data_IF_627948962238
#
_entry.id   IF_627948962238
#
_cell.length_a   1.000
_cell.length_b   1.000
_cell.length_c   1.000
_cell.angle_alpha   90.00
_cell.angle_beta   90.00
_cell.angle_gamma   90.00
#
_symmetry.space_group_name_H-M   'P 1'
#
loop_
_entity.id
_entity.type
_entity.pdbx_description
1 polymer ?
#
# COMPACT_ATOMS: atom_id res chain seq x y z
N UNK A 1 -50.57 42.28 12.43
CA UNK A 1 -49.39 42.16 12.69
C UNK A 1 -49.10 40.33 12.45
N UNK A 2 -48.10 40.72 10.78
CA UNK A 2 -47.71 39.37 10.00
C UNK A 2 -46.54 39.40 10.50
N UNK A 3 -46.50 37.73 10.79
CA UNK A 3 -45.00 37.03 11.61
C UNK A 3 -44.55 36.39 9.90
N UNK A 4 -43.52 36.94 9.05
CA UNK A 4 -43.04 36.33 8.34
C UNK A 4 -41.77 35.30 8.97
N UNK A 5 -41.85 33.97 8.60
CA UNK A 5 -40.97 32.65 8.77
C UNK A 5 -39.92 32.94 7.52
N UNK A 6 -39.11 33.04 8.38
CA UNK A 6 -37.94 32.94 7.86
C UNK A 6 -37.45 31.17 7.21
N UNK A 7 -37.08 30.72 6.26
CA UNK A 7 -37.47 29.37 5.69
C UNK A 7 -35.91 29.44 5.80
N UNK A 8 -34.99 28.97 6.15
CA UNK A 8 -33.27 28.62 6.12
C UNK A 8 -33.53 27.12 5.50
N UNK A 9 -33.05 27.55 3.74
CA UNK A 9 -33.03 26.57 3.15
C UNK A 9 -31.76 25.86 3.15
N UNK A 10 -31.14 24.74 3.73
CA UNK A 10 -30.24 24.48 4.09
C UNK A 10 -29.75 23.54 2.39
N UNK A 11 -28.87 24.11 1.97
CA UNK A 11 -28.15 23.88 0.56
C UNK A 11 -27.26 22.61 1.01
N UNK A 12 -27.99 21.12 1.11
CA UNK A 12 -26.86 20.33 0.90
C UNK A 12 -25.31 20.34 0.11
N UNK A 13 -24.02 20.77 0.22
CA UNK A 13 -23.51 20.22 -0.48
C UNK A 13 -22.89 19.01 -0.99
N UNK A 14 -22.89 19.33 -1.95
CA UNK A 14 -22.97 17.63 -2.77
C UNK A 14 -21.38 16.79 -2.35
N UNK A 15 -21.83 16.00 -1.81
CA UNK A 15 -20.59 14.91 -1.18
C UNK A 15 -19.74 14.61 -2.95
N UNK A 16 -18.64 15.20 -2.91
CA UNK A 16 -18.02 14.29 -4.44
C UNK A 16 -17.73 13.55 -3.71
N UNK A 17 -18.16 12.43 -4.39
CA UNK A 17 -17.55 11.04 -4.18
C UNK A 17 -16.44 11.09 -4.44
N UNK A 18 -15.39 10.40 -4.21
CA UNK A 18 -13.93 10.55 -4.89
C UNK A 18 -13.94 9.82 -6.06
N UNK A 19 -13.32 9.67 -6.88
CA UNK A 19 -13.16 9.19 -8.03
C UNK A 19 -12.83 7.70 -7.80
N UNK A 20 -12.47 7.23 -6.94
CA UNK A 20 -12.18 6.02 -6.46
C UNK A 20 -13.29 5.17 -6.22
N UNK A 21 -14.52 5.55 -6.34
CA UNK A 21 -16.23 4.64 -6.67
C UNK A 21 -15.92 4.12 -7.77
N UNK A 22 -15.39 4.73 -9.21
CA UNK A 22 -15.61 4.39 -10.16
C UNK A 22 -15.05 2.98 -10.73
N UNK A 23 -14.25 2.08 -10.26
CA UNK A 23 -13.40 1.33 -10.20
C UNK A 23 -14.27 -0.01 -9.05
N UNK A 24 -15.11 0.47 -8.48
CA UNK A 24 -15.63 -0.92 -7.68
C UNK A 24 -15.91 -2.11 -8.20
N UNK A 25 -15.98 -3.12 -7.74
CA UNK A 25 -16.27 -4.61 -8.55
C UNK A 25 -17.59 -4.96 -7.88
N UNK A 26 -18.69 -4.63 -7.99
CA UNK A 26 -20.18 -4.76 -7.46
C UNK A 26 -20.03 -6.20 -7.35
N UNK A 27 -20.13 -6.69 -6.45
CA UNK A 27 -20.96 -7.98 -5.34
C UNK A 27 -19.55 -8.91 -5.13
N UNK A 28 -18.42 -7.97 -4.88
CA UNK A 28 -17.06 -8.66 -5.04
C UNK A 28 -16.77 -7.82 -3.37
N UNK A 29 -15.97 -8.32 -2.67
CA UNK A 29 -14.94 -7.92 -1.33
C UNK A 29 -13.83 -7.17 -2.34
N UNK A 30 -13.53 -7.63 -2.95
CA UNK A 30 -11.95 -6.87 -3.94
C UNK A 30 -12.71 -5.46 -4.57
N UNK A 31 -11.95 -4.54 -4.30
CA UNK A 31 -12.70 -3.36 -5.07
C UNK A 31 -12.57 -3.16 -6.07
N UNK A 32 -11.96 -3.80 -6.80
CA UNK A 32 -11.29 -3.88 -8.13
C UNK A 32 -11.00 -5.38 -8.85
N UNK A 33 -11.50 -5.54 -10.05
CA UNK A 33 -11.42 -7.00 -10.16
C UNK A 33 -9.74 -6.86 -10.87
N UNK A 34 -8.92 -7.89 -10.76
CA UNK A 34 -8.11 -7.70 -11.22
C UNK A 34 -7.84 -8.13 -12.89
N UNK A 35 -6.69 -6.65 -13.43
CA UNK A 35 -6.58 -6.42 -14.73
C UNK A 35 -5.20 -7.31 -14.71
N UNK A 36 -4.94 -6.99 -16.61
CA UNK A 36 -3.75 -7.85 -16.79
C UNK A 36 -2.62 -6.71 -17.05
N UNK A 37 -1.79 -6.49 -16.45
CA UNK A 37 -1.12 -5.16 -16.07
C UNK A 37 0.19 -5.23 -17.26
N UNK A 38 0.87 -6.79 -17.48
CA UNK A 38 1.57 -7.28 -18.62
C UNK A 38 1.44 -8.25 -19.06
N UNK A 39 1.43 -9.00 -19.83
CA UNK A 39 1.14 -10.81 -19.98
C UNK A 39 2.08 -11.68 -18.63
N UNK A 40 0.59 -12.21 -17.92
CA UNK A 40 0.85 -13.04 -16.98
C UNK A 40 1.20 -12.64 -15.43
N UNK A 41 1.06 -11.21 -15.65
CA UNK A 41 1.16 -10.26 -14.36
C UNK A 41 -0.21 -9.45 -13.75
N UNK A 42 -0.80 -10.03 -13.06
CA UNK A 42 -2.27 -9.31 -12.69
C UNK A 42 -2.17 -9.15 -11.46
N UNK A 43 -3.02 -7.46 -11.47
CA UNK A 43 -3.33 -6.88 -9.77
C UNK A 43 -4.39 -6.59 -9.94
N UNK A 44 -5.01 -6.58 -8.74
CA UNK A 44 -6.25 -6.21 -8.23
C UNK A 44 -5.98 -4.95 -7.87
N UNK A 45 -6.43 -3.35 -8.28
CA UNK A 45 -6.35 -2.06 -7.59
C UNK A 45 -6.97 -1.72 -6.10
N UNK A 46 -6.37 -1.11 -5.32
CA UNK A 46 -6.98 -1.14 -4.01
C UNK A 46 -7.99 0.08 -4.68
N UNK A 47 -8.64 0.74 -3.14
CA UNK A 47 -9.19 1.99 -3.23
C UNK A 47 -8.50 2.97 -2.68
N UNK A 48 -7.71 4.07 -3.26
CA UNK A 48 -6.59 5.14 -2.93
C UNK A 48 -7.37 5.78 -1.49
N UNK A 49 -8.82 5.44 -1.32
CA UNK A 49 -8.94 5.88 -0.31
C UNK A 49 -8.72 5.01 1.15
N UNK A 50 -8.78 5.63 2.52
CA UNK A 50 -8.57 4.94 3.80
C UNK A 50 -9.44 3.65 3.72
N UNK A 51 -8.95 2.17 4.30
CA UNK A 51 -10.11 1.56 4.47
C UNK A 51 -11.49 1.72 4.92
N UNK A 52 -12.02 1.51 4.68
CA UNK A 52 -13.61 1.33 5.20
C UNK A 52 -14.25 0.35 5.12
N UNK A 53 -15.89 0.20 5.07
CA UNK A 53 -16.84 -0.66 5.26
C UNK A 53 -16.91 -1.06 3.74
N UNK A 54 -17.19 0.10 2.99
CA UNK A 54 -17.67 -0.27 1.48
C UNK A 54 -16.45 -1.06 0.66
N UNK A 55 -15.17 -0.52 0.94
CA UNK A 55 -14.41 -0.77 0.20
C UNK A 55 -13.77 -2.12 0.83
N UNK A 56 -14.57 -2.62 1.95
CA UNK A 56 -13.75 -3.76 2.42
C UNK A 56 -12.40 -3.64 2.87
N UNK A 57 -11.75 -2.66 3.14
CA UNK A 57 -10.71 -2.62 3.79
C UNK A 57 -9.57 -2.82 2.34
N UNK A 58 -10.14 -3.59 1.52
CA UNK A 58 -9.03 -3.30 0.34
C UNK A 58 -9.16 -1.85 -0.69
N UNK A 59 -7.26 -1.47 0.46
CA UNK A 59 -7.00 -0.30 -0.11
C UNK A 59 -5.31 -0.33 -0.50
N UNK A 60 -4.88 -2.04 -0.81
CA UNK A 60 -3.61 -1.60 -1.48
C UNK A 60 -3.56 -3.02 -2.32
N UNK A 61 -2.86 -2.51 -3.31
CA UNK A 61 -2.93 -3.23 -4.86
C UNK A 61 -2.37 -4.94 -4.22
N UNK A 62 -3.14 -5.86 -4.55
CA UNK A 62 -3.22 -7.05 -4.58
C UNK A 62 -2.83 -8.03 -5.88
N UNK A 63 -1.24 -8.27 -5.92
CA UNK A 63 -0.96 -8.60 -7.09
C UNK A 63 -0.70 -10.04 -7.86
N UNK A 64 -0.51 -10.83 -8.65
CA UNK A 64 -0.64 -12.39 -9.02
C UNK A 64 0.77 -12.60 -10.46
N UNK A 65 1.18 -13.20 -10.23
CA UNK A 65 2.14 -13.51 -11.56
C UNK A 65 1.91 -15.03 -11.80
N UNK A 66 1.75 -15.10 -12.86
CA UNK A 66 1.09 -16.88 -13.65
C UNK A 66 1.91 -17.02 -14.51
N UNK A 67 2.80 -18.72 -13.94
CA UNK A 67 3.85 -19.09 -14.39
C UNK A 67 3.20 -20.24 -14.84
N UNK A 68 4.06 -21.11 -15.52
CA UNK A 68 3.52 -23.10 -16.34
C UNK A 68 3.87 -24.15 -15.52
N UNK A 69 4.42 -23.50 -13.86
CA UNK A 69 4.47 -24.10 -12.98
C UNK A 69 3.80 -23.92 -11.52
N UNK A 70 2.89 -23.09 -11.80
CA UNK A 70 2.05 -22.65 -10.60
C UNK A 70 1.55 -20.77 -10.49
N UNK A 71 1.40 -19.86 -9.44
CA UNK A 71 1.01 -18.81 -9.26
C UNK A 71 1.70 -18.37 -7.79
N UNK A 72 2.37 -17.28 -8.13
CA UNK A 72 2.90 -16.76 -7.22
C UNK A 72 2.28 -15.32 -6.87
N UNK A 73 1.57 -15.25 -5.46
CA UNK A 73 0.62 -13.73 -4.92
C UNK A 73 1.60 -12.97 -4.52
N UNK A 74 1.45 -11.70 -4.68
CA UNK A 74 2.01 -10.56 -3.72
C UNK A 74 0.73 -9.69 -2.77
N UNK A 75 1.21 -9.64 -1.74
CA UNK A 75 0.20 -9.49 -1.15
C UNK A 75 -0.94 -10.24 -0.70
N UNK A 76 -1.18 -10.54 0.30
CA UNK A 76 -2.42 -11.64 1.06
C UNK A 76 -3.61 -10.79 1.31
N UNK A 77 -3.81 -9.56 1.24
CA UNK A 77 -4.63 -8.62 1.44
C UNK A 77 -4.76 -8.43 3.13
N UNK A 78 -5.99 -7.18 3.35
CA UNK A 78 -6.63 -6.91 3.99
C UNK A 78 -7.33 -8.08 5.07
N UNK A 79 -7.78 -9.07 4.54
CA UNK A 79 -8.51 -9.66 5.30
C UNK A 79 -8.63 -11.56 4.71
N UNK A 80 -9.31 -12.33 5.46
CA UNK A 80 -9.01 -13.86 4.74
C UNK A 80 -10.54 -13.70 3.88
N UNK A 81 -11.48 -12.95 3.77
CA UNK A 81 -12.52 -13.00 2.88
C UNK A 81 -11.49 -12.28 1.51
N UNK A 82 -10.67 -11.16 1.51
CA UNK A 82 -10.25 -10.48 0.42
C UNK A 82 -9.43 -11.71 -0.46
N UNK A 83 -8.63 -12.43 0.43
CA UNK A 83 -7.91 -13.24 0.08
C UNK A 83 -8.24 -14.82 -0.77
N UNK A 84 -9.44 -15.47 0.18
CA UNK A 84 -10.50 -15.84 -0.99
C UNK A 84 -11.08 -15.08 -1.91
N UNK A 85 -11.33 -14.47 -2.40
CA UNK A 85 -12.17 -13.44 -3.10
C UNK A 85 -10.78 -13.58 -4.33
N UNK A 86 -9.61 -13.08 -4.14
CA UNK A 86 -8.27 -12.97 -5.16
C UNK A 86 -8.08 -14.22 -5.50
N UNK A 87 -8.53 -15.50 -4.86
CA UNK A 87 -8.13 -16.75 -5.01
C UNK A 87 -8.96 -17.08 -6.15
N UNK A 88 -10.40 -16.74 -6.45
CA UNK A 88 -11.77 -17.13 -6.83
C UNK A 88 -11.31 -16.56 -8.54
N UNK A 89 -10.95 -15.16 -8.35
CA UNK A 89 -10.46 -14.64 -9.97
C UNK A 89 -9.10 -15.44 -10.50
N UNK A 90 -7.77 -15.52 -9.35
CA UNK A 90 -6.83 -16.32 -10.10
C UNK A 90 -7.39 -18.04 -10.63
N UNK A 91 -8.53 -18.29 -10.12
CA UNK A 91 -8.83 -19.65 -10.57
C UNK A 91 -9.57 -19.28 -12.05
N UNK A 92 -10.15 -18.11 -11.92
CA UNK A 92 -10.42 -17.63 -13.38
C UNK A 92 -9.73 -17.01 -14.71
N UNK A 93 -8.27 -17.09 -14.03
CA UNK A 93 -7.34 -16.77 -15.25
C UNK A 93 -7.14 -18.06 -15.50
N UNK A 94 -6.24 -19.16 -14.60
CA UNK A 94 -5.73 -20.65 -14.89
C UNK A 94 -6.02 -21.55 -13.77
N UNK A 95 -5.67 -22.73 -14.49
CA UNK A 95 -6.19 -23.82 -13.67
C UNK A 95 -4.54 -23.96 -13.05
N UNK A 96 -3.73 -23.36 -12.87
CA UNK A 96 -2.47 -23.27 -11.93
C UNK A 96 -2.45 -23.04 -10.34
N UNK A 97 -2.46 -23.78 -9.75
CA UNK A 97 -2.20 -23.54 -8.32
C UNK A 97 -1.33 -22.43 -7.50
N UNK A 98 -1.56 -22.07 -6.88
CA UNK A 98 -1.18 -20.86 -6.06
C UNK A 98 0.31 -21.27 -5.06
N UNK A 99 1.03 -21.24 -5.26
CA UNK A 99 2.54 -22.26 -4.34
C UNK A 99 3.40 -21.19 -3.65
N UNK A 100 2.91 -19.57 -3.47
CA UNK A 100 3.70 -18.85 -2.98
C UNK A 100 2.82 -17.46 -2.59
N UNK A 101 3.29 -16.82 -1.37
CA UNK A 101 2.72 -15.76 -1.19
C UNK A 101 3.77 -14.52 -0.76
N UNK A 102 4.03 -13.49 -1.25
CA UNK A 102 5.00 -12.95 -0.39
C UNK A 102 4.24 -11.44 -0.19
N UNK A 103 4.39 -11.27 1.02
CA UNK A 103 4.02 -9.87 1.79
C UNK A 103 5.13 -9.04 1.92
N UNK A 104 4.30 -7.72 1.15
CA UNK A 104 5.28 -6.73 1.01
C UNK A 104 6.02 -6.07 2.50
N UNK A 105 5.44 -5.68 3.77
CA UNK A 105 5.65 -5.40 4.60
C UNK A 105 5.13 -6.02 5.75
N UNK A 106 4.86 -5.53 7.16
CA UNK A 106 4.17 -5.99 8.40
C UNK A 106 2.98 -5.72 8.50
N UNK A 107 2.36 -4.67 7.73
CA UNK A 107 0.81 -4.31 7.68
C UNK A 107 -0.31 -4.65 7.77
N UNK A 108 -1.45 -4.79 8.54
CA UNK A 108 -2.08 -4.96 8.02
C UNK A 108 -3.27 -5.45 6.77
N UNK A 109 -2.55 -4.62 5.87
CA UNK A 109 -3.45 -4.47 4.38
C UNK A 109 -2.54 -5.84 3.54
N UNK A 110 -0.96 -6.06 4.16
CA UNK A 110 -0.35 -6.92 3.46
C UNK A 110 -0.57 -8.21 4.07
N UNK A 111 -0.71 -8.44 5.22
CA UNK A 111 -0.53 -9.71 6.00
C UNK A 111 -1.94 -10.56 6.26
N UNK A 112 -2.93 -9.40 7.03
CA UNK A 112 -4.01 -10.47 7.41
C UNK A 112 -5.02 -11.26 6.51
N UNK A 113 -4.35 -11.19 5.47
CA UNK A 113 -4.96 -12.60 4.38
C UNK A 113 -4.16 -13.75 4.59
N UNK A 114 -3.01 -13.67 5.31
CA UNK A 114 -2.00 -15.04 5.17
C UNK A 114 -2.88 -16.29 6.05
N UNK A 115 -4.23 -15.54 6.91
CA UNK A 115 -4.96 -16.97 7.39
C UNK A 115 -5.72 -17.73 6.72
N UNK A 116 -5.98 -16.95 5.30
CA UNK A 116 -6.76 -18.20 4.37
C UNK A 116 -5.39 -18.58 3.71
N UNK A 117 -4.68 -18.35 3.02
CA UNK A 117 -3.50 -18.91 2.62
C UNK A 117 -2.81 -20.07 3.54
N UNK A 118 -2.61 -19.74 4.44
CA UNK A 118 -2.44 -21.07 5.52
C UNK A 118 -3.21 -22.39 5.63
N UNK A 119 -4.47 -21.41 5.10
CA UNK A 119 -5.54 -22.77 5.06
C UNK A 119 -5.65 -22.98 4.16
N UNK A 120 -4.92 -23.13 2.66
CA UNK A 120 -4.26 -23.29 1.83
C UNK A 120 -3.62 -24.34 1.52
N UNK A 121 -2.63 -24.11 2.54
CA UNK A 121 -1.30 -24.87 2.66
C UNK A 121 -0.05 -24.06 1.62
N UNK A 122 -0.45 -22.77 1.65
CA UNK A 122 0.27 -22.01 0.34
C UNK A 122 1.38 -21.59 1.57
N UNK A 123 2.56 -21.84 0.97
CA UNK A 123 4.05 -20.86 1.60
C UNK A 123 3.74 -19.43 1.37
N UNK A 124 4.24 -18.98 2.78
CA UNK A 124 3.87 -17.27 3.06
C UNK A 124 5.30 -16.72 3.29
N UNK A 125 5.65 -16.05 2.99
CA UNK A 125 7.45 -15.62 2.72
C UNK A 125 6.89 -13.91 2.93
N UNK A 126 8.25 -13.59 4.00
CA UNK A 126 7.95 -11.88 4.52
C UNK A 126 9.70 -11.93 4.35
N UNK A 127 9.67 -10.40 4.83
CA UNK A 127 11.36 -10.06 5.33
C UNK A 127 11.18 -10.10 6.98
N UNK A 128 12.37 -10.29 7.58
CA UNK A 128 12.22 -10.71 9.09
C UNK A 128 11.58 -9.54 9.99
N UNK A 129 12.31 -7.99 9.18
CA UNK A 129 11.61 -7.08 10.15
C UNK A 129 10.17 -6.94 9.97
N UNK A 130 9.45 -7.13 8.61
CA UNK A 130 8.15 -7.07 8.70
C UNK A 130 7.25 -8.66 9.09
N UNK A 131 7.76 -9.52 9.33
CA UNK A 131 7.10 -10.80 10.83
C UNK A 131 7.31 -10.40 12.05
N UNK A 132 8.42 -9.88 12.41
CA UNK A 132 8.52 -9.12 13.55
C UNK A 132 7.24 -7.86 14.02
N UNK A 133 7.29 -7.07 13.26
CA UNK A 133 6.11 -5.86 12.95
C UNK A 133 5.07 -6.39 13.19
N UNK A 134 4.73 -7.62 12.33
CA UNK A 134 3.16 -8.18 12.33
C UNK A 134 2.88 -9.17 13.66
N UNK A 135 4.03 -9.85 14.40
CA UNK A 135 3.96 -10.15 15.54
C UNK A 135 3.43 -9.43 16.92
N UNK A 136 4.34 -8.37 16.71
CA UNK A 136 4.05 -7.27 17.95
C UNK A 136 3.00 -6.65 17.39
N UNK A 137 2.02 -6.11 16.08
CA UNK A 137 1.01 -5.40 16.07
C UNK A 137 -0.19 -6.08 15.08
N UNK A 138 0.18 -7.50 14.63
CA UNK A 138 -1.02 -8.25 13.98
C UNK A 138 -2.36 -8.01 14.52
N UNK A 139 -2.16 -8.47 15.74
CA UNK A 139 -3.95 -8.21 16.92
C UNK A 139 -4.50 -6.98 16.77
N UNK A 140 -3.33 -5.73 16.93
CA UNK A 140 -3.84 -4.75 17.25
C UNK A 140 -4.62 -4.15 15.46
N UNK A 141 -4.14 -4.33 14.29
CA UNK A 141 -4.36 -4.35 12.69
C UNK A 141 -5.88 -5.09 12.72
N UNK A 142 -5.71 -6.39 13.09
CA UNK A 142 -6.93 -7.10 13.26
C UNK A 142 -8.25 -6.83 13.99
N UNK A 143 -8.08 -6.09 15.23
CA UNK A 143 -8.67 -5.78 15.49
C UNK A 143 -9.28 -4.31 15.57
N UNK A 144 -8.67 -3.01 14.89
CA UNK A 144 -8.62 -2.55 13.91
C UNK A 144 -9.74 -2.28 12.42
N UNK A 145 -9.08 -3.48 12.07
CA UNK A 145 -10.19 -3.90 10.75
C UNK A 145 -11.50 -4.43 11.11
N UNK A 146 -11.35 -5.03 12.09
CA UNK A 146 -12.95 -5.45 12.48
C UNK A 146 -13.80 -4.37 13.24
N UNK A 147 -13.58 -3.67 13.65
CA UNK A 147 -13.71 -2.36 13.80
C UNK A 147 -14.58 -1.06 12.68
N UNK A 148 -13.77 -1.41 11.91
CA UNK A 148 -13.89 -0.49 10.43
C UNK A 148 -14.58 -1.33 9.50
N UNK A 149 -14.52 -3.07 9.40
CA UNK A 149 -14.61 -3.68 8.15
C UNK A 149 -15.86 -4.67 8.91
N UNK A 150 -15.79 -4.65 10.14
CA UNK A 150 -16.99 -5.63 10.87
C UNK A 150 -16.99 -6.92 10.14
N UNK A 151 -18.31 -7.50 9.91
CA UNK A 151 -18.23 -9.08 9.53
C UNK A 151 -17.28 -9.05 7.89
N UNK A 152 -16.88 -8.28 7.31
CA UNK A 152 -15.84 -8.70 5.97
C UNK A 152 -14.83 -8.90 6.28
N UNK A 153 -14.19 -9.20 7.64
CA UNK A 153 -13.46 -9.59 7.93
C UNK A 153 -13.65 -10.67 8.95
N UNK A 154 -14.56 -11.33 9.15
CA UNK A 154 -15.06 -12.14 10.64
C UNK A 154 -14.28 -13.58 10.55
N UNK A 155 -13.46 -14.23 9.06
CA UNK A 155 -12.89 -15.09 9.31
C UNK A 155 -11.28 -14.98 9.63
N UNK A 156 -10.99 -14.14 9.68
CA UNK A 156 -9.36 -13.46 9.84
C UNK A 156 -9.02 -13.54 10.80
N UNK A 157 -7.56 -14.43 11.39
CA UNK A 157 -6.57 -14.44 12.23
C UNK A 157 -5.82 -14.09 11.79
N UNK A 158 -4.53 -13.97 12.88
CA UNK A 158 -3.55 -13.33 12.67
C UNK A 158 -2.76 -14.47 12.99
N UNK A 159 -1.71 -14.27 11.32
CA UNK A 159 -1.14 -15.48 10.90
C UNK A 159 0.36 -14.92 10.33
N UNK A 160 1.82 -15.53 11.44
CA UNK A 160 2.59 -14.96 10.66
C UNK A 160 3.25 -15.68 9.49
N UNK A 161 4.53 -15.43 8.55
CA UNK A 161 4.73 -16.15 7.71
C UNK A 161 5.53 -17.42 8.19
N UNK A 162 5.45 -18.52 6.82
CA UNK A 162 6.12 -19.62 7.17
C UNK A 162 7.66 -19.39 7.24
N UNK A 163 8.16 -18.46 6.40
CA UNK A 163 9.67 -18.23 6.23
C UNK A 163 9.99 -16.67 6.16
N UNK A 164 11.10 -16.25 6.75
CA UNK A 164 11.66 -15.02 6.40
C UNK A 164 12.94 -14.90 5.63
N UNK A 165 13.24 -13.89 5.35
CA UNK A 165 14.65 -13.44 4.80
C UNK A 165 15.03 -11.91 5.09
N UNK A 166 16.33 -11.46 4.55
CA UNK A 166 16.99 -10.27 5.37
C UNK A 166 17.03 -9.28 3.55
N UNK A 167 18.09 -10.03 2.87
CA UNK A 167 18.22 -9.04 1.80
C UNK A 167 17.66 -10.16 0.58
N UNK A 168 17.66 -10.70 0.46
CA UNK A 168 16.59 -11.54 -1.23
C UNK A 168 16.26 -12.92 -1.11
N UNK A 169 15.42 -12.74 -1.32
CA UNK A 169 14.74 -14.73 -1.18
C UNK A 169 14.45 -14.51 -3.08
N UNK A 170 14.59 -15.66 -3.92
CA UNK A 170 14.68 -15.75 -5.32
C UNK A 170 14.21 -16.92 -5.68
N UNK A 171 13.17 -17.10 -6.45
CA UNK A 171 12.72 -18.64 -6.51
C UNK A 171 12.27 -18.56 -8.36
N UNK A 172 12.65 -19.08 -9.24
CA UNK A 172 12.42 -19.83 -10.66
C UNK A 172 11.25 -20.68 -10.83
N UNK A 173 10.39 -20.10 -11.38
CA UNK A 173 8.65 -20.78 -11.55
C UNK A 173 8.71 -20.86 -12.59
N UNK A 174 8.46 -21.76 -13.85
CA UNK A 174 8.01 -21.78 -14.87
C UNK A 174 8.96 -21.17 -16.01
N UNK A 175 10.13 -21.00 -15.68
CA UNK A 175 11.34 -20.57 -16.16
C UNK A 175 11.45 -18.33 -16.02
N UNK A 176 10.36 -18.22 -15.09
CA UNK A 176 10.18 -16.65 -14.37
C UNK A 176 10.86 -16.56 -13.01
N UNK A 177 12.34 -15.69 -13.35
CA UNK A 177 13.04 -15.22 -12.30
C UNK A 177 12.14 -14.42 -11.33
N UNK A 178 11.85 -14.21 -10.30
CA UNK A 178 10.83 -13.26 -9.18
C UNK A 178 11.86 -13.14 -7.75
N UNK A 179 12.26 -12.27 -7.85
CA UNK A 179 13.32 -11.89 -6.63
C UNK A 179 12.24 -11.04 -5.74
N UNK A 180 11.88 -10.99 -4.31
CA UNK A 180 11.42 -10.82 -3.06
C UNK A 180 13.01 -9.53 -2.78
N UNK A 181 13.10 -8.54 -2.57
CA UNK A 181 14.23 -7.77 -2.18
C UNK A 181 14.11 -6.68 -1.02
N UNK A 182 14.95 -6.77 -0.16
CA UNK A 182 14.72 -5.65 1.26
C UNK A 182 15.94 -4.46 0.11
N UNK A 183 15.66 -3.55 -0.22
CA UNK A 183 16.27 -2.43 -0.56
C UNK A 183 17.05 -1.44 0.69
N UNK A 184 16.17 -1.66 1.10
CA UNK A 184 17.21 -0.58 2.60
C UNK A 184 15.62 -0.25 3.28
N UNK A 185 15.89 0.85 4.35
CA UNK A 185 14.50 1.64 4.80
C UNK A 185 13.81 2.28 4.06
N UNK A 186 12.30 2.48 4.02
CA UNK A 186 11.48 2.76 3.22
C UNK A 186 10.11 3.63 4.18
N UNK A 187 8.89 2.80 3.62
CA UNK A 187 7.57 3.21 4.22
C UNK A 187 7.44 2.37 5.51
N UNK A 188 7.99 0.95 5.86
CA UNK A 188 8.51 0.42 7.15
C UNK A 188 9.68 -0.01 7.46
N UNK A 189 9.51 -0.75 8.19
CA UNK A 189 11.37 -0.91 8.22
C UNK A 189 11.47 -2.70 7.54
N UNK A 190 10.17 -3.11 7.07
CA UNK A 190 10.73 -5.09 6.37
C UNK A 190 10.02 -4.35 5.20
N UNK A 191 9.69 -3.10 4.29
CA UNK A 191 9.24 -3.25 2.92
C UNK A 191 10.36 -4.10 2.17
N UNK A 192 9.19 -4.58 1.40
CA UNK A 192 10.02 -5.04 -0.12
C UNK A 192 9.40 -5.31 -1.28
N UNK A 193 9.93 -5.32 -2.09
CA UNK A 193 9.90 -4.90 -3.70
C UNK A 193 10.06 -6.21 -4.69
N UNK A 194 8.78 -6.76 -5.04
CA UNK A 194 8.93 -8.01 -6.23
C UNK A 194 9.57 -7.60 -7.58
N UNK A 195 10.60 -7.67 -7.67
CA UNK A 195 11.61 -7.89 -9.04
C UNK A 195 11.52 -8.82 -9.96
N UNK A 196 11.12 -8.78 -11.04
CA UNK A 196 10.77 -9.39 -12.63
C UNK A 196 11.76 -8.88 -13.77
N UNK A 197 13.17 -9.30 -13.59
CA UNK A 197 14.21 -9.15 -14.37
C UNK A 197 14.29 -9.37 -16.01
N UNK A 198 13.07 -10.42 -16.33
CA UNK A 198 12.79 -10.41 -18.02
C UNK A 198 11.63 -9.80 -18.11
N UNK A 199 11.04 -9.24 -17.22
CA UNK A 199 9.70 -8.35 -17.59
C UNK A 199 10.00 -7.00 -17.61
N UNK A 200 11.12 -6.45 -16.47
CA UNK A 200 11.36 -5.25 -16.41
C UNK A 200 10.38 -4.54 -15.17
N UNK A 201 9.65 -5.18 -14.45
CA UNK A 201 8.36 -5.34 -13.80
C UNK A 201 9.05 -5.64 -12.35
N UNK A 202 8.22 -3.81 -11.10
CA UNK A 202 8.77 -3.91 -10.33
C UNK A 202 6.95 -3.86 -9.57
N UNK A 203 7.03 -4.79 -8.60
CA UNK A 203 5.89 -4.69 -7.90
C UNK A 203 6.37 -4.60 -6.63
N UNK A 204 5.89 -3.06 -5.99
CA UNK A 204 7.06 -1.87 -5.35
C UNK A 204 6.35 -2.64 -4.06
N UNK A 205 5.39 -2.52 -3.79
CA UNK A 205 4.97 -1.98 -2.48
C UNK A 205 4.74 -0.73 -2.02
N UNK A 206 4.61 -0.49 -0.90
CA UNK A 206 4.56 0.71 -0.11
C UNK A 206 6.42 1.20 -0.35
N UNK A 207 6.69 0.74 -0.78
CA UNK A 207 8.24 1.32 -1.25
C UNK A 207 7.60 2.58 -2.06
N UNK A 208 6.65 2.52 -2.88
CA UNK A 208 6.02 4.04 -3.89
C UNK A 208 4.76 3.67 -4.05
N UNK A 209 3.84 4.84 -3.99
CA UNK A 209 2.67 5.27 -4.29
C UNK A 209 2.19 6.00 -5.55
N UNK A 210 1.17 5.80 -5.90
CA UNK A 210 0.64 6.63 -7.31
C UNK A 210 -1.05 6.71 -6.56
N UNK A 211 -1.46 8.33 -7.28
CA UNK A 211 -2.65 8.92 -6.86
C UNK A 211 -2.78 8.81 -5.67
N UNK A 212 -2.41 8.65 -4.39
CA UNK A 212 -2.87 8.84 -3.16
C UNK A 212 -1.11 9.28 -2.46
N UNK A 213 -2.00 10.32 -1.56
CA UNK A 213 -0.68 10.60 -1.01
C UNK A 213 -0.17 9.76 0.26
N UNK A 214 0.95 9.43 0.73
CA UNK A 214 1.68 8.40 1.26
C UNK A 214 1.64 8.75 2.74
N UNK A 215 1.37 7.66 3.95
CA UNK A 215 1.29 8.17 4.95
C UNK A 215 2.99 8.31 5.69
N UNK A 216 3.08 9.12 6.42
CA UNK A 216 4.73 9.30 7.47
C UNK A 216 4.07 8.46 8.51
N UNK A 217 4.60 8.15 8.96
CA UNK A 217 4.75 7.01 10.63
C UNK A 217 5.38 7.26 11.42
N UNK A 218 5.85 7.10 12.84
CA UNK A 218 6.63 7.14 14.04
C UNK A 218 7.58 6.80 13.61
N UNK A 219 7.56 5.49 12.77
CA UNK A 219 8.96 4.54 12.70
C UNK A 219 9.53 5.09 10.97
N UNK A 220 8.22 5.60 10.09
CA UNK A 220 8.92 6.36 8.69
C UNK A 220 10.24 7.04 8.61
N UNK A 221 11.17 6.30 8.32
CA UNK A 221 12.50 7.48 8.13
C UNK A 221 12.72 8.02 6.94
N UNK A 222 11.80 9.14 6.72
CA UNK A 222 12.36 9.67 5.30
C UNK A 222 13.25 10.27 4.42
N UNK A 223 14.66 10.58 5.45
CA UNK A 223 15.99 10.46 5.01
C UNK A 223 16.63 8.87 4.51
N UNK A 224 15.91 8.24 5.00
CA UNK A 224 16.93 6.76 4.58
C UNK A 224 15.83 6.69 3.49
N UNK A 225 14.48 6.51 3.77
CA UNK A 225 13.64 5.95 2.16
C UNK A 225 13.72 6.92 1.13
N UNK A 226 14.52 7.76 1.24
CA UNK A 226 15.02 9.11 0.18
C UNK A 226 16.20 8.13 -0.44
N UNK A 227 17.41 7.76 0.26
CA UNK A 227 18.98 7.11 0.05
C UNK A 227 18.04 6.14 -0.48
N UNK A 228 17.42 5.20 -0.58
CA UNK A 228 16.75 3.80 -0.67
C UNK A 228 16.57 3.56 -2.02
N UNK A 229 15.18 4.94 -2.40
CA UNK A 229 14.95 5.11 -3.26
C UNK A 229 16.37 5.49 -4.41
N UNK A 230 16.80 6.25 -4.33
CA UNK A 230 17.85 6.92 -5.36
C UNK A 230 19.38 6.25 -5.32
N UNK A 231 19.52 4.93 -4.53
CA UNK A 231 20.87 4.18 -4.40
C UNK A 231 20.53 2.63 -4.97
N UNK A 232 19.06 2.18 -4.50
CA UNK A 232 18.57 0.78 -4.82
C UNK A 232 17.37 0.57 -5.95
N UNK A 233 15.83 1.66 -5.46
CA UNK A 233 15.27 1.20 -6.30
C UNK A 233 15.13 1.38 -7.60
N UNK A 234 15.34 3.31 -7.82
CA UNK A 234 15.28 3.85 -8.98
C UNK A 234 16.92 2.74 -9.95
N UNK A 235 17.71 2.32 -9.32
CA UNK A 235 18.49 1.35 -10.19
C UNK A 235 18.08 -0.27 -10.49
N UNK A 236 16.71 -0.66 -10.54
CA UNK A 236 16.23 -1.64 -10.76
C UNK A 236 16.25 -1.13 -12.46
N UNK A 237 15.94 -0.08 -12.87
CA UNK A 237 15.51 0.19 -14.17
C UNK A 237 13.91 -0.35 -14.74
N UNK A 238 13.25 -0.24 -13.90
CA UNK A 238 11.95 -0.81 -13.95
C UNK A 238 11.10 0.06 -15.19
N UNK A 239 10.64 -0.38 -15.66
CA UNK A 239 9.87 -0.02 -16.89
C UNK A 239 8.33 0.23 -16.25
N UNK A 240 7.88 -1.07 -15.82
CA UNK A 240 6.53 -0.94 -14.78
C UNK A 240 6.74 -1.03 -13.84
N UNK A 241 5.74 0.00 -12.90
CA UNK A 241 5.66 -0.29 -11.79
C UNK A 241 4.42 -0.42 -10.81
N UNK A 242 4.26 -1.62 -10.36
CA UNK A 242 3.31 -1.68 -9.54
C UNK A 242 3.55 -1.24 -8.20
N UNK A 243 2.81 -0.10 -8.00
CA UNK A 243 2.93 0.22 -6.57
C UNK A 243 1.94 0.07 -5.34
N UNK A 244 2.19 0.01 -3.94
CA UNK A 244 1.78 -0.65 -3.06
C UNK A 244 -0.16 0.35 -3.19
N UNK A 245 0.05 1.10 -4.01
CA UNK A 245 -1.29 1.98 -3.97
C UNK A 245 -1.44 2.96 -4.81
N UNK A 246 -2.76 2.96 -5.56
CA UNK A 246 -3.18 3.57 -6.82
C UNK A 246 -2.80 2.65 -8.06
N UNK A 247 -3.15 2.86 -9.45
CA UNK A 247 -2.56 2.38 -10.51
C UNK A 247 -1.56 1.95 -11.16
N UNK A 248 -1.06 0.67 -11.66
CA UNK A 248 -0.06 0.64 -12.41
C UNK A 248 0.49 1.86 -13.25
N UNK A 249 1.80 2.02 -13.28
CA UNK A 249 2.34 2.96 -14.06
C UNK A 249 4.05 3.04 -14.04
N UNK A 250 4.98 3.88 -14.22
CA UNK A 250 6.04 3.77 -14.51
C UNK A 250 7.04 4.38 -13.35
N UNK A 251 8.42 4.52 -13.39
CA UNK A 251 9.17 4.55 -12.56
C UNK A 251 9.17 6.67 -12.71
N UNK A 252 8.98 7.23 -13.56
CA UNK A 252 8.83 8.78 -13.54
C UNK A 252 7.38 9.07 -13.09
N UNK A 253 6.51 8.41 -13.27
CA UNK A 253 5.19 8.45 -12.05
C UNK A 253 5.19 8.64 -10.99
N UNK A 254 5.68 7.69 -10.32
CA UNK A 254 5.91 6.61 -9.18
C UNK A 254 6.82 7.86 -8.06
N UNK A 255 8.03 8.28 -9.07
CA UNK A 255 9.11 9.13 -8.24
C UNK A 255 8.06 10.62 -8.01
N UNK A 256 7.62 11.26 -8.85
CA UNK A 256 6.62 12.30 -8.55
C UNK A 256 5.82 12.23 -7.52
N UNK A 257 5.51 10.86 -6.58
CA UNK A 257 4.06 10.81 -6.25
C UNK A 257 5.13 10.71 -4.63
N UNK A 258 6.03 10.09 -4.92
CA UNK A 258 6.90 8.98 -3.56
C UNK A 258 7.86 9.95 -3.14
N UNK A 259 8.85 9.81 -4.36
CA UNK A 259 10.62 10.52 -3.70
C UNK A 259 10.42 12.14 -3.84
N UNK A 260 10.02 12.72 -4.71
CA UNK A 260 9.84 14.20 -4.85
C UNK A 260 9.14 14.89 -3.67
N UNK A 261 7.69 13.61 -3.69
CA UNK A 261 6.73 14.63 -2.36
C UNK A 261 7.53 14.74 -0.95
N UNK A 262 8.18 13.58 -0.84
CA UNK A 262 9.37 13.29 0.53
C UNK A 262 10.20 14.47 0.39
N UNK A 263 10.81 14.77 -0.30
CA UNK A 263 12.02 15.83 -0.88
C UNK A 263 11.02 17.17 -0.77
N UNK A 264 10.15 17.42 -1.25
CA UNK A 264 9.47 18.81 -0.91
C UNK A 264 8.77 19.29 0.46
N UNK A 265 8.53 17.63 1.18
CA UNK A 265 8.16 18.09 2.63
C UNK A 265 9.45 18.75 3.23
N UNK A 266 10.18 17.83 3.22
CA UNK A 266 11.58 17.57 3.85
C UNK A 266 12.60 19.18 3.66
N UNK A 267 12.58 19.85 2.46
CA UNK A 267 12.83 21.22 2.09
C UNK A 267 11.80 22.25 2.63
N UNK A 268 10.30 22.18 2.84
CA UNK A 268 9.63 22.86 3.97
C UNK A 268 9.82 23.31 4.95
N UNK A 269 10.06 21.54 5.75
CA UNK A 269 10.62 21.53 6.96
C UNK A 269 11.81 22.69 7.44
N UNK A 270 12.60 22.12 6.80
CA UNK A 270 14.57 22.89 6.81
C UNK A 270 14.32 24.23 6.50
N UNK A 271 13.71 24.83 5.81
CA UNK A 271 13.52 26.21 6.08
C UNK A 271 12.35 26.68 7.04
N UNK A 272 11.49 26.12 7.47
CA UNK A 272 10.52 26.62 8.79
C UNK A 272 11.92 26.34 10.08
N UNK A 273 12.38 25.12 9.85
CA UNK A 273 13.58 24.71 10.69
C UNK A 273 14.83 25.97 11.42
N UNK A 274 15.07 26.34 9.52
CA UNK A 274 16.31 27.76 9.87
C UNK A 274 15.56 28.70 10.28
N UNK A 275 14.08 29.02 9.96
CA UNK A 275 13.63 30.43 10.66
C UNK A 275 13.40 30.58 11.98
N UNK A 276 13.42 29.04 12.23
CA UNK A 276 13.17 29.05 13.57
C UNK A 276 11.73 29.18 13.96
N UNK A 277 11.08 28.43 13.26
CA UNK A 277 9.88 27.86 12.99
C UNK A 277 9.41 26.56 14.19
N UNK A 278 8.04 26.33 15.04
CA UNK A 278 8.07 25.50 16.09
C UNK A 278 6.80 24.44 15.11
N UNK A 279 6.97 23.90 16.20
CA UNK A 279 5.65 22.23 15.66
C UNK A 279 4.60 22.54 15.51
N UNK A 280 4.08 23.31 16.20
CA UNK A 280 2.48 23.99 15.93
C UNK A 280 2.43 24.70 14.43
N UNK A 281 3.29 25.35 14.14
CA UNK A 281 3.22 25.97 12.79
C UNK A 281 3.63 24.99 11.13
N UNK A 282 4.42 24.26 11.79
CA UNK A 282 4.95 23.12 10.85
C UNK A 282 3.65 22.48 10.76
N UNK A 283 2.81 21.81 11.48
CA UNK A 283 1.33 21.13 10.81
C UNK A 283 0.73 21.90 10.00
N UNK A 284 0.74 23.41 9.18
CA UNK A 284 0.25 24.10 7.98
C UNK A 284 1.05 24.64 7.18
N UNK A 285 2.45 23.90 6.86
CA UNK A 285 3.35 24.16 6.01
C UNK A 285 2.68 23.77 4.75
N UNK A 286 2.89 24.66 3.48
CA UNK A 286 2.55 24.54 2.46
C UNK A 286 2.81 22.95 1.50
N UNK A 287 1.60 22.51 0.84
CA UNK A 287 1.69 21.69 0.59
C UNK A 287 0.83 21.44 -0.63
N UNK A 288 0.37 22.50 -1.04
CA UNK A 288 -0.79 22.52 -2.44
C UNK A 288 -0.33 22.24 -3.49
N UNK A 289 1.02 21.87 -3.75
CA UNK A 289 1.64 21.08 -5.39
C UNK A 289 1.06 19.94 -5.09
N UNK A 290 0.85 19.43 -4.04
CA UNK A 290 0.50 17.65 -3.74
C UNK A 290 -1.58 17.75 -3.41
N UNK A 291 -1.95 18.86 -3.34
CA UNK A 291 -3.20 19.14 -3.07
C UNK A 291 -4.36 18.01 -4.29
N UNK A 292 -3.76 17.46 -5.33
CA UNK A 292 -4.68 16.61 -6.06
C UNK A 292 -4.62 15.58 -5.41
N UNK A 293 -3.78 14.93 -4.73
CA UNK A 293 -3.86 13.64 -4.54
C UNK A 293 -4.75 13.47 -3.29
N UNK A 294 -5.62 11.84 -3.42
CA UNK A 294 -6.35 11.14 -2.75
C UNK A 294 -5.64 11.35 -1.39
N UNK A 295 -6.69 11.74 -0.38
CA UNK A 295 -6.15 11.30 0.94
C UNK A 295 -5.30 12.58 1.64
N UNK A 296 -4.72 13.62 0.97
CA UNK A 296 -4.44 14.94 1.00
C UNK A 296 -4.93 15.20 2.31
N UNK A 297 -6.15 15.57 2.72
CA UNK A 297 -6.65 16.42 3.56
C UNK A 297 -6.95 15.25 4.93
N UNK A 298 -6.48 14.25 4.67
CA UNK A 298 -6.15 13.74 6.09
C UNK A 298 -5.02 13.62 6.56
N UNK A 299 -4.18 13.57 5.48
CA UNK A 299 -2.62 13.22 5.18
C UNK A 299 -1.52 14.14 5.79
N UNK A 300 -1.61 15.35 5.20
CA UNK A 300 -0.57 16.36 4.76
C UNK A 300 -0.36 17.06 6.08
N UNK A 301 -1.34 17.27 6.93
CA UNK A 301 -0.92 17.88 7.99
C UNK A 301 -0.13 17.29 8.91
N UNK A 302 -0.75 15.88 9.05
CA UNK A 302 0.00 14.65 10.10
C UNK A 302 1.54 14.68 9.14
N UNK A 303 1.80 14.54 8.05
CA UNK A 303 3.16 13.97 7.20
C UNK A 303 4.05 15.19 7.72
N UNK A 304 3.67 16.55 7.73
CA UNK A 304 4.26 17.48 7.96
C UNK A 304 4.96 17.43 9.44
N UNK A 305 3.97 17.37 10.80
CA UNK A 305 4.18 16.91 11.76
C UNK A 305 5.41 16.22 11.76
N UNK A 306 5.41 15.00 11.59
CA UNK A 306 5.97 13.71 11.45
C UNK A 306 7.37 14.33 11.29
N UNK A 307 7.36 14.66 9.38
CA UNK A 307 8.68 14.75 8.91
C UNK A 307 9.79 16.35 9.91
N UNK A 308 9.20 17.23 10.88
CA UNK A 308 9.72 18.10 11.55
C UNK A 308 9.88 16.93 12.94
N UNK A 309 9.40 16.65 13.09
CA UNK A 309 9.66 15.58 14.31
C UNK A 309 10.70 14.72 14.17
N UNK A 310 11.33 14.04 12.89
CA UNK A 310 12.56 13.70 12.52
C UNK A 310 13.79 14.93 12.59
N UNK A 311 13.43 15.69 11.61
CA UNK A 311 14.57 16.76 11.36
C UNK A 311 14.34 17.65 12.52
N UNK A 312 13.43 17.59 13.83
CA UNK A 312 14.26 18.74 14.69
C UNK A 312 15.59 18.21 15.29
N UNK A 313 16.26 16.64 15.35
CA UNK A 313 16.91 15.90 16.03
C UNK A 313 17.77 15.49 15.12
N UNK A 314 18.22 15.79 13.59
CA UNK A 314 19.10 15.39 12.75
C UNK A 314 20.06 16.53 12.51
#
# INVERSE_FOLDING_TARGET
MTRLALILALTALPCFASEDIADQYPGSVLYSKPVEVIPHVFSAIGATAPPTYENAGHNNNLSFIVTDEGVVVVNSGASYELAEALHAEIKAVTDQPVKLVFTENGQGHAMLGNSYWADQGVEIVAHSDAAREFEEYGDRSLRAAQARVKEKVAKTSVVLPDTTFEDVYSVTMGGVDIEARYLGPAHSPGDIVIWLPQKSLVISGDMAFHERMLPIFDHTMTADWITTWDEAFEALGATYVIPGHGHPTNMDQVRRYTRDYLIYLRQQVGTHLDEGGDLADAYYLDQSPYAHLDTFEELATKNAGRVYEQMEFE
#
